data_IF_821639459332
#
_entry.id   IF_821639459332
#
_cell.length_a   1.000
_cell.length_b   1.000
_cell.length_c   1.000
_cell.angle_alpha   90.00
_cell.angle_beta   90.00
_cell.angle_gamma   90.00
#
_symmetry.space_group_name_H-M   'P 1'
#
loop_
_entity.id
_entity.type
_entity.pdbx_description
1 polymer ?
#
# COMPACT_ATOMS: atom_id res chain seq x y z
N UNK A 1 -5.45 -0.72 19.36
CA UNK A 1 -4.33 -0.93 18.49
C UNK A 1 -4.11 -2.68 18.21
N UNK A 2 -4.44 -3.23 19.75
CA UNK A 2 -5.36 -4.30 19.24
C UNK A 2 -6.00 -5.35 18.39
N UNK A 3 -7.66 -4.64 18.32
CA UNK A 3 -8.31 -4.98 17.33
C UNK A 3 -7.63 -4.89 15.51
N UNK A 4 -7.45 -3.67 15.76
CA UNK A 4 -6.70 -3.13 14.49
C UNK A 4 -5.71 -4.23 14.13
N UNK A 5 -4.50 -4.96 14.58
CA UNK A 5 -3.63 -5.56 14.61
C UNK A 5 -4.69 -6.86 14.07
N UNK A 6 -5.39 -7.35 14.59
CA UNK A 6 -6.21 -8.69 14.45
C UNK A 6 -7.19 -8.73 13.42
N UNK A 7 -7.82 -7.56 13.05
CA UNK A 7 -8.45 -7.30 11.46
C UNK A 7 -8.56 -5.99 11.41
N UNK A 8 -7.09 -6.07 10.47
CA UNK A 8 -7.14 -4.12 9.42
C UNK A 8 -8.61 -4.39 8.95
N UNK A 9 -8.56 -3.23 8.43
CA UNK A 9 -10.10 -2.78 7.76
C UNK A 9 -9.71 -3.55 6.64
N UNK A 10 -8.91 -3.52 5.92
CA UNK A 10 -8.36 -4.32 4.58
C UNK A 10 -9.00 -5.82 4.15
N UNK A 11 -8.69 -6.55 5.71
CA UNK A 11 -8.74 -7.92 5.93
C UNK A 11 -9.46 -8.51 5.26
N UNK A 12 -8.88 -9.69 4.78
CA UNK A 12 -9.87 -10.43 3.83
C UNK A 12 -9.51 -12.21 4.44
N UNK A 13 -10.76 -12.81 5.12
CA UNK A 13 -12.42 -12.74 4.25
C UNK A 13 -12.81 -11.58 5.56
N UNK A 14 -13.90 -10.82 5.01
CA UNK A 14 -14.47 -9.91 5.48
C UNK A 14 -14.86 -9.94 6.78
N UNK A 15 -15.50 -11.19 7.07
CA UNK A 15 -16.18 -11.85 8.48
C UNK A 15 -15.07 -11.19 9.70
N UNK A 16 -13.82 -11.35 9.68
CA UNK A 16 -12.89 -10.75 10.75
C UNK A 16 -12.93 -9.68 11.25
N UNK A 17 -13.42 -8.31 10.45
CA UNK A 17 -14.23 -7.20 10.95
C UNK A 17 -15.06 -7.21 12.34
N UNK A 18 -15.73 -8.82 11.93
CA UNK A 18 -16.93 -8.81 13.18
C UNK A 18 -16.18 -8.48 14.70
N UNK A 19 -14.70 -8.97 14.98
CA UNK A 19 -14.06 -8.89 15.68
C UNK A 19 -14.00 -7.44 16.35
N UNK A 20 -14.03 -6.25 15.67
CA UNK A 20 -14.35 -4.76 16.55
C UNK A 20 -15.47 -4.46 16.93
N UNK A 21 -16.67 -5.58 16.74
CA UNK A 21 -17.64 -5.53 17.26
C UNK A 21 -17.88 -5.65 19.30
N UNK A 22 -16.74 -6.83 19.68
CA UNK A 22 -16.59 -7.25 21.04
C UNK A 22 -15.55 -6.39 21.58
N UNK A 23 -14.84 -6.22 20.58
CA UNK A 23 -13.80 -5.19 20.95
C UNK A 23 -14.04 -3.40 21.31
N UNK A 24 -14.43 -2.65 20.31
CA UNK A 24 -15.36 -1.76 21.03
C UNK A 24 -16.15 -1.67 21.82
N UNK A 25 -17.09 -2.41 21.90
CA UNK A 25 -17.70 -2.94 23.10
C UNK A 25 -16.98 -2.83 24.41
N UNK A 26 -15.99 -3.45 24.86
CA UNK A 26 -14.87 -3.70 25.62
C UNK A 26 -14.08 -2.12 25.76
N UNK A 27 -13.81 -1.22 24.73
CA UNK A 27 -13.69 0.05 24.83
C UNK A 27 -14.15 0.85 25.63
N UNK A 28 -15.21 0.78 25.04
CA UNK A 28 -16.40 1.75 25.71
C UNK A 28 -16.98 1.29 27.48
N UNK A 29 -16.80 0.01 27.72
CA UNK A 29 -16.96 0.13 28.92
C UNK A 29 -16.13 0.28 29.61
N UNK A 30 -14.71 0.09 29.38
CA UNK A 30 -13.47 0.95 30.14
C UNK A 30 -13.75 1.58 30.21
N UNK A 31 -13.80 2.65 29.23
CA UNK A 31 -13.53 4.28 28.95
C UNK A 31 -15.10 4.71 30.22
N UNK A 32 -16.32 4.12 29.85
CA UNK A 32 -16.99 4.56 30.84
C UNK A 32 -17.28 4.50 32.73
N UNK A 33 -16.46 3.11 32.64
CA UNK A 33 -16.26 2.59 34.42
C UNK A 33 -15.01 3.55 34.53
N UNK A 34 -13.99 3.74 33.90
CA UNK A 34 -12.66 4.50 33.83
C UNK A 34 -13.13 6.00 34.22
N UNK A 35 -14.14 7.01 33.48
CA UNK A 35 -14.53 8.38 33.82
C UNK A 35 -15.18 8.44 34.62
N UNK A 36 -16.45 7.15 34.93
CA UNK A 36 -17.05 7.02 35.94
C UNK A 36 -16.23 7.36 37.59
N UNK A 37 -15.38 6.59 37.60
CA UNK A 37 -14.36 6.27 39.24
C UNK A 37 -13.63 7.00 39.04
N UNK A 38 -13.19 8.13 38.15
CA UNK A 38 -11.90 9.69 38.14
C UNK A 38 -13.30 10.93 38.60
N UNK A 39 -14.29 10.91 38.23
CA UNK A 39 -15.48 11.44 38.62
C UNK A 39 -15.48 11.21 39.80
N UNK A 40 -16.22 10.33 40.63
CA UNK A 40 -16.42 9.81 41.65
C UNK A 40 -15.21 10.06 42.82
N UNK A 41 -13.83 9.88 42.56
CA UNK A 41 -13.34 10.35 43.21
C UNK A 41 -12.70 11.64 43.22
N UNK A 42 -12.53 12.48 42.11
CA UNK A 42 -12.60 14.33 42.18
C UNK A 42 -13.62 14.38 43.10
N UNK A 43 -14.92 14.20 42.60
CA UNK A 43 -15.75 14.77 43.84
C UNK A 43 -16.19 14.46 45.44
N UNK A 44 -15.08 13.42 45.44
CA UNK A 44 -15.35 12.99 46.77
C UNK A 44 -14.20 13.96 47.39
N UNK A 45 -13.24 13.81 46.98
CA UNK A 45 -11.92 14.81 47.15
C UNK A 45 -12.41 16.28 47.22
N UNK A 46 -13.83 16.74 47.10
CA UNK A 46 -13.75 17.93 47.01
C UNK A 46 -15.24 18.27 47.52
N UNK A 47 -16.09 16.98 48.41
CA UNK A 47 -16.86 16.79 49.53
C UNK A 47 -17.88 17.16 48.76
N UNK A 48 -17.74 16.67 47.13
CA UNK A 48 -19.08 16.26 46.85
C UNK A 48 -19.67 15.29 46.24
N UNK A 49 -20.76 14.73 45.51
CA UNK A 49 -21.11 13.48 45.46
C UNK A 49 -21.40 14.01 43.95
N UNK A 50 -21.17 12.79 43.17
CA UNK A 50 -21.22 12.58 41.63
C UNK A 50 -22.20 11.00 41.55
N UNK A 51 -23.26 11.66 40.70
CA UNK A 51 -23.82 10.46 40.55
C UNK A 51 -24.25 9.97 38.62
N UNK A 52 -23.89 9.15 38.48
CA UNK A 52 -24.10 8.90 36.87
C UNK A 52 -25.36 8.40 36.60
N UNK A 53 -26.30 8.62 37.12
CA UNK A 53 -27.38 8.02 37.20
C UNK A 53 -27.64 6.29 36.58
N UNK A 54 -29.04 6.78 35.63
CA UNK A 54 -29.20 5.12 35.47
C UNK A 54 -27.91 4.31 34.52
N UNK A 55 -27.60 3.73 34.96
CA UNK A 55 -26.47 2.75 33.83
C UNK A 55 -26.23 2.87 32.53
N UNK A 56 -27.51 1.79 32.19
CA UNK A 56 -28.06 1.07 31.15
C UNK A 56 -28.43 2.58 29.81
N UNK A 57 -29.29 3.34 30.15
CA UNK A 57 -29.63 4.26 29.03
C UNK A 57 -28.35 5.39 29.37
N UNK A 58 -27.96 5.77 30.21
CA UNK A 58 -26.24 6.36 30.32
C UNK A 58 -25.19 5.90 29.32
N UNK A 59 -25.08 4.68 29.52
CA UNK A 59 -24.61 3.96 28.74
C UNK A 59 -24.12 3.60 27.54
N UNK A 60 -25.44 3.31 27.30
CA UNK A 60 -26.39 3.71 25.92
C UNK A 60 -25.88 4.87 24.90
N UNK A 61 -26.34 6.17 26.06
CA UNK A 61 -26.05 7.24 25.46
C UNK A 61 -24.30 7.56 24.68
N UNK A 62 -23.40 7.28 25.91
CA UNK A 62 -21.61 6.84 25.73
C UNK A 62 -21.19 5.65 24.76
N UNK A 63 -21.39 4.92 24.44
CA UNK A 63 -21.51 3.93 23.37
C UNK A 63 -20.97 4.23 22.11
N UNK A 64 -22.10 5.14 21.50
CA UNK A 64 -22.46 5.72 20.35
C UNK A 64 -21.84 7.00 19.76
N UNK A 65 -21.07 7.56 20.81
CA UNK A 65 -19.79 8.38 20.81
C UNK A 65 -18.51 7.77 21.00
N UNK A 66 -18.11 6.87 21.94
CA UNK A 66 -17.18 5.65 21.63
C UNK A 66 -16.95 5.15 20.73
N UNK A 67 -18.49 4.46 19.73
CA UNK A 67 -17.93 4.05 18.54
C UNK A 67 -17.45 4.80 17.52
N UNK A 68 -18.19 5.94 17.13
CA UNK A 68 -17.22 7.03 16.38
C UNK A 68 -15.88 7.16 16.61
N UNK A 69 -15.52 7.31 18.13
CA UNK A 69 -14.25 7.64 18.11
C UNK A 69 -13.00 6.36 17.81
N UNK A 70 -13.99 4.97 18.16
CA UNK A 70 -12.80 3.93 17.73
C UNK A 70 -12.94 3.66 16.48
N UNK A 71 -14.13 3.87 16.06
CA UNK A 71 -13.79 3.90 14.29
C UNK A 71 -12.61 4.55 13.95
N UNK A 72 -12.67 6.11 14.40
CA UNK A 72 -11.57 7.26 14.10
C UNK A 72 -10.49 6.81 14.17
N UNK A 73 -10.03 5.83 15.34
CA UNK A 73 -8.81 5.30 15.66
C UNK A 73 -8.50 4.17 15.02
N UNK A 74 -9.36 3.54 14.51
CA UNK A 74 -9.06 2.52 13.14
C UNK A 74 -8.91 3.09 11.85
N UNK A 75 -9.62 4.04 11.17
CA UNK A 75 -9.28 4.81 10.24
C UNK A 75 -7.65 5.50 10.25
N UNK A 76 -7.71 5.89 11.54
CA UNK A 76 -5.98 6.58 11.49
C UNK A 76 -5.00 6.15 11.45
N UNK A 77 -4.88 4.40 12.81
CA UNK A 77 -3.93 3.66 12.20
C UNK A 77 -3.63 3.01 10.98
N UNK A 78 -5.09 3.04 10.45
CA UNK A 78 -5.03 2.62 8.53
C UNK A 78 -3.77 3.20 7.94
N UNK A 79 -4.67 4.61 8.28
CA UNK A 79 -3.72 5.73 7.26
C UNK A 79 -2.11 5.67 7.62
N UNK A 80 -2.13 5.68 8.89
CA UNK A 80 -0.84 5.98 9.50
C UNK A 80 0.03 4.67 8.75
N UNK A 81 -0.36 3.57 8.71
CA UNK A 81 -0.14 2.61 8.32
C UNK A 81 0.66 2.54 6.56
N UNK A 82 -0.98 3.02 5.81
CA UNK A 82 -0.24 3.53 4.66
C UNK A 82 0.29 4.29 3.76
N UNK A 83 0.52 5.33 5.15
CA UNK A 83 1.67 6.77 4.65
C UNK A 83 3.08 5.75 5.15
N UNK A 84 3.03 5.16 5.96
CA UNK A 84 4.63 4.31 6.49
C UNK A 84 5.22 3.19 5.47
N UNK A 85 4.34 2.79 4.62
CA UNK A 85 4.15 1.72 3.41
C UNK A 85 4.66 2.40 2.06
N UNK A 86 4.20 3.67 1.85
CA UNK A 86 4.53 4.56 0.76
C UNK A 86 5.87 4.80 1.04
N UNK A 87 6.20 5.49 2.70
CA UNK A 87 7.62 5.94 2.65
C UNK A 87 8.92 5.03 2.75
N UNK A 88 8.25 3.56 3.12
CA UNK A 88 8.70 2.36 3.08
C UNK A 88 9.87 2.08 1.36
N UNK A 89 8.44 2.56 0.55
CA UNK A 89 8.72 2.64 -1.26
C UNK A 89 9.66 3.45 -1.73
N UNK A 90 9.91 4.75 -0.74
CA UNK A 90 10.31 5.48 -1.32
C UNK A 90 11.92 5.25 -0.63
N UNK A 91 11.40 5.25 0.79
CA UNK A 91 12.72 5.75 1.37
C UNK A 91 14.15 4.35 2.27
N UNK A 92 13.86 3.78 1.03
CA UNK A 92 15.17 2.43 1.63
C UNK A 92 15.98 2.51 0.30
N UNK A 93 17.00 3.67 0.60
CA UNK A 93 18.48 4.17 -0.10
C UNK A 93 19.47 2.55 0.41
N UNK A 94 19.59 1.98 -0.72
CA UNK A 94 20.51 0.97 -0.30
C UNK A 94 19.99 -0.81 -0.16
N UNK A 95 18.90 -1.01 0.45
CA UNK A 95 18.14 -2.31 -0.78
C UNK A 95 18.03 -2.75 -1.98
N UNK A 96 19.15 -3.03 -2.01
CA UNK A 96 19.07 -3.42 -3.60
C UNK A 96 18.39 -5.07 -3.76
N UNK A 97 16.88 -4.43 -4.45
CA UNK A 97 16.03 -4.79 -4.89
C UNK A 97 15.86 -5.96 -5.14
N UNK A 98 16.36 -7.40 -5.25
CA UNK A 98 16.20 -8.50 -6.09
C UNK A 98 15.30 -9.29 -6.72
N UNK A 99 15.11 -9.84 -7.85
CA UNK A 99 13.91 -10.43 -8.30
C UNK A 99 15.03 -11.89 -8.94
N UNK A 100 13.92 -13.05 -9.19
CA UNK A 100 14.60 -14.34 -9.41
C UNK A 100 13.94 -14.67 -10.55
N UNK A 101 14.90 -14.46 -11.52
CA UNK A 101 13.93 -15.48 -13.66
C UNK A 101 14.58 -16.36 -12.82
N UNK A 102 13.48 -16.77 -13.68
CA UNK A 102 13.57 -18.30 -14.15
C UNK A 102 13.45 -18.89 -15.56
N UNK A 103 14.38 -19.55 -15.74
CA UNK A 103 14.08 -20.12 -17.33
C UNK A 103 14.41 -21.62 -17.34
N UNK A 104 13.35 -22.37 -17.45
CA UNK A 104 13.35 -23.63 -17.33
C UNK A 104 13.73 -24.35 -15.71
N UNK A 105 15.21 -24.71 -15.70
CA UNK A 105 15.42 -25.06 -14.42
C UNK A 105 16.60 -24.24 -14.03
N UNK A 106 16.93 -23.16 -14.99
CA UNK A 106 18.18 -22.45 -14.40
C UNK A 106 17.29 -21.26 -13.52
N UNK A 107 17.79 -20.82 -12.51
CA UNK A 107 17.27 -19.45 -11.87
C UNK A 107 18.48 -18.50 -11.31
N UNK A 108 18.12 -17.30 -12.16
CA UNK A 108 19.16 -16.28 -12.19
C UNK A 108 18.68 -14.81 -11.42
N UNK A 109 19.65 -14.55 -10.58
CA UNK A 109 18.87 -13.60 -9.34
C UNK A 109 19.53 -12.62 -9.65
N UNK A 110 18.66 -11.35 -9.85
CA UNK A 110 19.18 -9.92 -10.69
C UNK A 110 18.28 -8.72 -9.51
N UNK A 111 19.70 -8.05 -9.82
CA UNK A 111 19.29 -7.10 -9.48
C UNK A 111 18.25 -6.24 -10.05
N UNK A 112 17.18 -5.43 -9.40
CA UNK A 112 16.10 -4.69 -9.61
C UNK A 112 16.14 -3.08 -10.28
N UNK A 113 17.06 -2.66 -10.10
CA UNK A 113 17.91 -1.43 -10.45
C UNK A 113 18.86 -1.47 -11.98
N UNK A 114 19.10 -2.81 -11.98
CA UNK A 114 19.90 -3.22 -13.16
C UNK A 114 18.75 -3.73 -14.16
N UNK A 115 17.83 -3.47 -14.20
CA UNK A 115 16.71 -3.76 -14.88
C UNK A 115 15.87 -2.41 -15.70
N UNK A 116 15.78 -1.73 -16.91
CA UNK A 116 15.74 -1.41 -17.80
C UNK A 116 14.48 -1.15 -18.01
N UNK A 117 14.21 -2.21 -18.46
CA UNK A 117 12.33 -2.32 -19.39
C UNK A 117 12.21 -4.08 -19.05
N UNK A 118 11.03 -4.36 -19.53
CA UNK A 118 10.85 -5.78 -19.19
C UNK A 118 9.62 -5.72 -20.98
N UNK A 119 10.30 -6.86 -21.87
CA UNK A 119 9.04 -6.75 -23.33
C UNK A 119 8.54 -7.95 -23.40
N UNK A 120 7.46 -8.17 -23.38
CA UNK A 120 6.20 -9.45 -23.70
C UNK A 120 7.44 -9.60 -25.12
N UNK A 121 7.70 -11.13 -25.21
CA UNK A 121 7.96 -11.87 -26.50
C UNK A 121 7.23 -13.34 -26.08
N UNK A 122 6.21 -13.32 -26.81
CA UNK A 122 5.46 -14.50 -27.36
C UNK A 122 4.61 -14.87 -25.96
N UNK A 123 5.19 -16.43 -25.42
CA UNK A 123 4.82 -16.74 -24.32
C UNK A 123 5.88 -16.35 -23.30
N UNK A 124 6.69 -15.79 -23.63
CA UNK A 124 8.14 -15.47 -22.44
C UNK A 124 7.67 -13.89 -22.65
N UNK A 125 8.33 -13.06 -21.56
CA UNK A 125 9.18 -11.75 -21.03
C UNK A 125 10.68 -11.95 -21.23
N UNK A 126 11.04 -10.84 -22.18
CA UNK A 126 12.31 -10.62 -21.97
C UNK A 126 13.01 -8.99 -21.27
N UNK A 127 13.59 -9.27 -19.82
CA UNK A 127 14.38 -8.64 -18.93
C UNK A 127 15.39 -7.72 -19.56
N UNK A 128 15.73 -6.52 -20.36
CA UNK A 128 16.62 -5.81 -20.22
C UNK A 128 17.14 -5.11 -19.60
N UNK A 129 18.36 -5.56 -19.30
CA UNK A 129 19.29 -5.16 -18.06
C UNK A 129 20.40 -3.80 -19.00
N UNK A 130 20.76 -2.93 -17.64
CA UNK A 130 21.20 -1.90 -17.93
C UNK A 130 22.98 -2.71 -18.39
N UNK A 131 23.63 -3.68 -18.69
CA UNK A 131 24.44 -4.36 -19.16
C UNK A 131 24.73 -4.60 -20.64
N UNK A 132 23.40 -4.40 -20.90
CA UNK A 132 23.07 -5.28 -22.01
C UNK A 132 22.28 -6.43 -22.45
N UNK A 133 22.51 -7.35 -21.46
CA UNK A 133 22.44 -8.95 -20.96
C UNK A 133 20.88 -8.47 -21.64
N UNK A 134 20.30 -9.82 -21.98
CA UNK A 134 18.63 -9.87 -21.78
C UNK A 134 18.29 -11.15 -21.43
N UNK A 135 16.93 -11.42 -20.26
CA UNK A 135 17.23 -12.66 -19.65
C UNK A 135 15.33 -13.18 -20.27
N UNK A 136 15.22 -14.28 -20.59
CA UNK A 136 14.41 -15.13 -20.57
C UNK A 136 13.34 -15.34 -19.33
N UNK A 137 11.76 -15.22 -19.30
CA UNK A 137 11.23 -15.75 -18.36
C UNK A 137 9.72 -16.10 -18.43
N UNK A 138 8.92 -17.00 -18.88
CA UNK A 138 8.06 -18.04 -19.21
C UNK A 138 6.88 -17.00 -17.87
N UNK A 139 6.39 -15.75 -18.09
CA UNK A 139 5.56 -15.32 -17.33
C UNK A 139 4.11 -14.09 -18.10
N UNK A 140 3.37 -14.54 -17.85
CA UNK A 140 2.35 -12.83 -18.20
C UNK A 140 2.95 -11.73 -17.69
N UNK A 141 2.92 -10.81 -18.84
CA UNK A 141 3.45 -9.55 -18.28
C UNK A 141 2.38 -8.71 -17.32
N UNK A 142 1.36 -9.02 -17.44
CA UNK A 142 0.37 -8.79 -16.09
C UNK A 142 1.15 -9.08 -14.98
N UNK A 143 1.43 -10.12 -14.88
CA UNK A 143 1.97 -10.89 -13.42
C UNK A 143 3.35 -10.34 -13.11
N UNK A 144 3.71 -9.57 -13.74
CA UNK A 144 4.98 -9.15 -13.60
C UNK A 144 4.72 -7.67 -13.13
N UNK A 145 3.84 -6.92 -13.66
CA UNK A 145 2.99 -5.46 -13.32
C UNK A 145 2.84 -5.73 -12.39
N UNK A 146 1.80 -6.56 -11.92
CA UNK A 146 1.38 -6.65 -10.61
C UNK A 146 2.42 -6.43 -9.34
N UNK A 147 3.02 -7.40 -9.46
CA UNK A 147 4.72 -8.06 -8.84
C UNK A 147 5.38 -6.81 -8.40
N UNK A 148 5.90 -5.80 -9.51
CA UNK A 148 6.62 -4.96 -9.98
C UNK A 148 6.28 -3.73 -9.54
N UNK A 149 5.01 -3.23 -10.43
CA UNK A 149 4.34 -2.17 -10.38
C UNK A 149 4.40 -1.59 -9.00
N UNK A 150 4.46 -1.94 -7.52
CA UNK A 150 4.59 -1.36 -6.49
C UNK A 150 6.42 -0.80 -6.04
N UNK A 151 7.48 -1.82 -6.97
CA UNK A 151 8.40 -1.46 -6.92
C UNK A 151 9.40 -0.53 -8.26
N UNK A 152 8.18 0.34 -8.97
CA UNK A 152 8.56 1.21 -9.85
C UNK A 152 8.94 0.90 -10.99
N UNK A 153 7.81 0.50 -11.33
CA UNK A 153 7.58 -0.75 -12.81
C UNK A 153 6.43 -0.06 -13.03
N UNK A 154 6.29 0.84 -14.45
CA UNK A 154 5.47 1.33 -14.99
C UNK A 154 4.93 0.69 -16.13
N UNK A 155 3.54 0.13 -16.36
CA UNK A 155 2.64 -0.26 -17.48
C UNK A 155 2.84 0.90 -18.99
N UNK A 156 3.75 1.12 -19.67
CA UNK A 156 3.65 1.99 -20.95
C UNK A 156 2.88 1.12 -22.23
N UNK A 157 3.07 0.23 -22.16
CA UNK A 157 2.45 0.16 -23.28
C UNK A 157 2.09 -1.99 -23.37
N UNK A 158 1.22 -2.06 -24.02
CA UNK A 158 0.53 -3.80 -23.93
C UNK A 158 1.78 -4.84 -23.95
N UNK A 159 2.64 -4.38 -24.40
CA UNK A 159 4.10 -5.36 -24.15
C UNK A 159 5.19 -4.89 -23.82
N UNK A 160 5.14 -3.54 -22.97
CA UNK A 160 5.77 -2.78 -22.29
C UNK A 160 5.96 -2.80 -20.92
N UNK A 161 6.91 -3.18 -20.24
CA UNK A 161 7.11 -2.31 -18.27
C UNK A 161 8.24 -1.91 -18.43
N UNK A 162 8.24 -0.53 -17.71
CA UNK A 162 9.67 -0.01 -17.77
C UNK A 162 10.10 0.38 -16.25
N UNK A 163 10.93 0.62 -16.18
CA UNK A 163 11.29 0.95 -14.61
C UNK A 163 11.73 2.53 -14.65
N UNK A 164 10.69 3.13 -13.73
CA UNK A 164 10.72 4.68 -14.02
C UNK A 164 11.97 4.94 -13.77
N UNK A 165 12.71 4.45 -12.91
CA UNK A 165 13.82 5.26 -12.25
C UNK A 165 15.11 5.49 -12.79
N UNK A 166 15.03 4.39 -14.29
CA UNK A 166 15.74 4.38 -15.45
C UNK A 166 15.79 5.41 -16.21
N UNK A 167 14.53 5.87 -16.47
CA UNK A 167 14.05 6.66 -17.46
C UNK A 167 14.86 7.90 -17.48
N UNK A 168 15.46 8.58 -18.83
CA UNK A 168 16.77 9.42 -19.05
C UNK A 168 15.63 10.29 -19.72
N UNK A 169 14.71 10.02 -20.82
CA UNK A 169 13.70 11.17 -21.46
C UNK A 169 12.85 10.20 -21.85
N UNK A 170 11.65 11.51 -22.15
CA UNK A 170 10.63 10.91 -22.51
C UNK A 170 10.31 12.15 -23.73
N UNK A 171 10.31 11.30 -24.82
CA UNK A 171 10.17 11.93 -26.27
C UNK A 171 8.75 11.96 -26.94
N UNK A 172 7.75 12.86 -27.15
CA UNK A 172 6.54 12.89 -28.02
C UNK A 172 6.63 12.33 -29.31
N UNK A 173 5.28 11.25 -29.63
CA UNK A 173 5.63 11.05 -31.31
C UNK A 173 4.55 11.21 -32.16
N UNK A 174 4.21 12.87 -31.80
CA UNK A 174 3.25 13.70 -32.54
C UNK A 174 1.78 12.86 -32.77
N UNK A 175 1.72 11.84 -32.20
CA UNK A 175 -0.22 10.86 -32.32
C UNK A 175 -0.41 11.41 -30.76
N UNK A 176 0.22 11.68 -29.93
CA UNK A 176 -0.58 11.36 -28.27
C UNK A 176 0.45 10.39 -27.42
N UNK A 177 1.09 9.20 -28.45
CA UNK A 177 1.84 8.30 -27.61
C UNK A 177 3.29 9.17 -27.95
N UNK A 178 4.42 8.50 -26.81
CA UNK A 178 5.86 8.83 -26.68
C UNK A 178 6.45 7.87 -26.52
N UNK A 179 7.95 8.13 -26.56
CA UNK A 179 8.59 7.39 -26.14
C UNK A 179 9.48 7.27 -25.34
N UNK A 180 9.58 6.54 -24.22
CA UNK A 180 10.57 6.26 -23.05
C UNK A 180 11.80 5.97 -23.54
N UNK A 181 13.08 6.78 -23.26
CA UNK A 181 14.34 6.77 -23.23
C UNK A 181 14.77 6.04 -22.09
N UNK A 182 15.62 4.68 -21.99
CA UNK A 182 16.02 4.23 -20.95
C UNK A 182 17.96 4.16 -20.80
N UNK A 183 18.34 4.90 -21.55
CA UNK A 183 19.66 4.93 -21.35
C UNK A 183 19.84 4.60 -23.63
N UNK A 184 20.42 3.25 -23.41
CA UNK A 184 20.30 2.42 -24.85
C UNK A 184 19.31 2.11 -25.55
N UNK A 185 18.01 2.51 -24.49
CA UNK A 185 17.17 1.13 -24.87
C UNK A 185 16.05 2.04 -24.68
N UNK A 186 15.09 2.20 -25.93
CA UNK A 186 13.84 2.62 -26.31
C UNK A 186 12.47 1.91 -26.22
N UNK A 187 11.50 2.50 -25.24
CA UNK A 187 10.50 1.67 -25.14
C UNK A 187 9.61 2.67 -25.32
N UNK A 188 7.87 1.79 -26.04
CA UNK A 188 6.98 2.47 -26.39
C UNK A 188 6.04 2.89 -25.06
N UNK A 189 5.53 4.34 -25.03
CA UNK A 189 4.40 4.79 -24.06
C UNK A 189 3.28 4.76 -24.73
N UNK A 190 2.02 4.41 -25.04
CA UNK A 190 0.98 4.30 -25.75
C UNK A 190 -0.17 5.05 -24.53
N UNK A 191 -0.52 6.38 -25.72
CA UNK A 191 -1.83 7.25 -25.21
C UNK A 191 -2.64 6.42 -24.40
N UNK A 192 -3.01 5.01 -24.25
CA UNK A 192 -4.10 4.41 -23.66
C UNK A 192 -3.16 3.69 -22.37
N UNK A 193 -2.10 4.35 -21.70
CA UNK A 193 -1.78 4.20 -20.63
C UNK A 193 -1.53 5.91 -19.49
N UNK A 194 -2.65 6.21 -19.45
CA UNK A 194 -2.01 7.87 -19.01
C UNK A 194 -1.53 8.17 -17.56
N UNK A 195 -2.16 7.29 -17.09
CA UNK A 195 -1.46 6.95 -15.36
C UNK A 195 -0.34 6.75 -15.35
N UNK A 196 0.54 5.83 -16.49
CA UNK A 196 2.03 5.74 -16.54
C UNK A 196 3.24 7.23 -16.78
N UNK A 197 2.19 7.76 -17.95
CA UNK A 197 2.42 9.16 -18.06
C UNK A 197 2.83 10.23 -17.36
N UNK A 198 1.67 10.40 -16.74
CA UNK A 198 1.56 11.56 -15.12
C UNK A 198 2.58 10.65 -14.50
N UNK A 199 2.71 9.48 -14.14
CA UNK A 199 4.08 9.02 -12.94
C UNK A 199 5.76 9.24 -13.69
N UNK A 200 5.59 9.19 -15.27
CA UNK A 200 6.84 9.87 -15.84
C UNK A 200 7.12 11.15 -16.07
N UNK A 201 6.15 11.94 -15.91
CA UNK A 201 6.32 13.39 -15.75
C UNK A 201 6.45 13.97 -14.20
N UNK A 202 5.82 12.95 -13.36
CA UNK A 202 6.25 13.43 -11.86
C UNK A 202 4.96 14.22 -11.64
N UNK A 203 3.80 13.82 -12.04
CA UNK A 203 2.22 14.77 -11.97
C UNK A 203 1.75 13.92 -10.89
#
# INVERSE_FOLDING_TARGET
WIGYRIAPPFVRPRWKLLVHVPVGFLFSLAHVVGFVLVRKLVYALLGAHYDFGRFWPNFAYEIRKDALAYGLFIAGFALIEHLLRQQQLIDTPGQTLTFDIRDGARLTRIRLDEVLAIASAGNYVEFVLRDGRKLMMRSPLSALEDELGPRGFLRTHRSWLVNAKAMTALKPEGSGDYTVELGDVEAPLSRRFPDALARLRGE
#
